data_IF_717373737449
#
_entry.id   IF_717373737449
#
_cell.length_a   1.000
_cell.length_b   1.000
_cell.length_c   1.000
_cell.angle_alpha   90.00
_cell.angle_beta   90.00
_cell.angle_gamma   90.00
#
_symmetry.space_group_name_H-M   'P 1'
#
loop_
_entity.id
_entity.type
_entity.pdbx_description
1 polymer ?
#
# COMPACT_ATOMS: atom_id res chain seq x y z
N UNK A 1 -2.78 14.33 0.00
CA UNK A 1 -3.77 15.24 -0.35
C UNK A 1 -3.70 16.16 -1.40
N UNK A 2 -3.22 17.32 -1.00
CA UNK A 2 -2.63 18.33 -2.02
C UNK A 2 -3.17 18.43 -3.34
N UNK A 3 -2.21 17.24 -4.33
CA UNK A 3 -2.36 17.44 -5.70
C UNK A 3 -3.54 16.14 -6.27
N UNK A 4 -4.15 15.57 -5.52
CA UNK A 4 -5.18 14.66 -5.91
C UNK A 4 -6.50 15.91 -5.57
N UNK A 5 -6.73 16.60 -4.85
CA UNK A 5 -7.81 17.59 -4.47
C UNK A 5 -7.69 18.97 -5.74
N UNK A 6 -6.82 18.83 -6.90
CA UNK A 6 -6.76 20.45 -7.02
C UNK A 6 -7.47 20.18 -8.26
N UNK A 7 -8.09 21.02 -9.21
CA UNK A 7 -9.56 21.28 -10.36
C UNK A 7 -8.53 20.62 -11.41
N UNK A 8 -8.09 21.00 -11.97
CA UNK A 8 -6.85 21.10 -12.83
C UNK A 8 -6.33 19.78 -13.48
N UNK A 9 -6.60 18.67 -12.68
CA UNK A 9 -6.36 17.27 -12.90
C UNK A 9 -6.70 16.97 -14.21
N UNK A 10 -6.79 17.75 -15.24
CA UNK A 10 -7.39 17.02 -16.64
C UNK A 10 -6.19 16.20 -17.56
N UNK A 11 -6.69 15.22 -17.91
CA UNK A 11 -5.78 13.77 -17.90
C UNK A 11 -4.56 14.37 -18.69
N UNK A 12 -3.70 15.52 -18.77
CA UNK A 12 -2.56 15.91 -20.18
C UNK A 12 -1.34 14.77 -19.87
N UNK A 13 -1.56 13.74 -20.36
CA UNK A 13 -0.60 12.62 -21.59
C UNK A 13 0.60 12.35 -20.52
N UNK A 14 0.42 10.66 -20.84
CA UNK A 14 2.18 10.49 -20.56
C UNK A 14 3.98 11.23 -21.43
N UNK A 15 3.73 11.59 -20.41
CA UNK A 15 4.92 12.16 -20.39
C UNK A 15 5.70 13.03 -18.95
N UNK A 16 7.11 12.69 -19.04
CA UNK A 16 7.12 12.54 -17.24
C UNK A 16 6.84 13.39 -16.40
N UNK A 17 5.79 14.51 -16.13
CA UNK A 17 5.37 16.09 -16.00
C UNK A 17 3.68 15.13 -15.67
N UNK A 18 3.08 13.78 -15.51
CA UNK A 18 2.11 13.87 -15.09
C UNK A 18 1.55 14.30 -13.66
N UNK A 19 0.40 14.50 -13.81
CA UNK A 19 -0.06 14.64 -11.90
C UNK A 19 -0.16 13.69 -10.99
N UNK A 20 -0.19 12.24 -11.76
CA UNK A 20 -0.32 11.20 -10.97
C UNK A 20 1.82 10.44 -10.56
N UNK A 21 2.63 11.74 -10.91
CA UNK A 21 4.20 11.24 -11.15
C UNK A 21 4.92 12.60 -10.20
N UNK A 22 3.98 13.48 -10.40
CA UNK A 22 4.45 14.85 -9.51
C UNK A 22 3.68 14.46 -7.89
N UNK A 23 2.43 13.82 -8.05
CA UNK A 23 1.59 12.85 -6.67
C UNK A 23 2.61 12.11 -5.88
N UNK A 24 3.25 10.81 -6.86
CA UNK A 24 4.17 9.84 -6.37
C UNK A 24 5.31 10.39 -5.70
N UNK A 25 6.01 11.49 -6.59
CA UNK A 25 7.27 12.17 -6.29
C UNK A 25 6.79 12.98 -4.52
N UNK A 26 5.98 13.37 -4.69
CA UNK A 26 5.85 14.17 -3.33
C UNK A 26 5.37 13.56 -2.30
N UNK A 27 4.66 12.16 -2.46
CA UNK A 27 3.99 11.44 -1.48
C UNK A 27 5.66 10.87 -0.87
N UNK A 28 6.74 10.14 -1.69
CA UNK A 28 8.15 9.89 -1.64
C UNK A 28 8.63 10.40 -0.66
N UNK A 29 8.64 11.87 -1.09
CA UNK A 29 9.73 13.29 -0.21
C UNK A 29 9.18 13.63 0.61
N UNK A 30 7.88 13.23 1.15
CA UNK A 30 7.40 13.07 2.44
C UNK A 30 7.73 12.32 3.23
N UNK A 31 7.57 10.87 2.71
CA UNK A 31 7.74 9.54 3.70
C UNK A 31 8.82 9.40 3.62
N UNK A 32 10.13 9.33 2.74
CA UNK A 32 11.21 9.31 2.88
C UNK A 32 11.74 10.49 4.06
N UNK A 33 11.62 11.54 3.93
CA UNK A 33 12.14 13.00 4.85
C UNK A 33 11.59 12.33 6.25
N UNK A 34 10.55 11.76 6.34
CA UNK A 34 10.14 11.55 7.64
C UNK A 34 10.53 10.48 8.37
N UNK A 35 10.73 9.20 7.73
CA UNK A 35 11.58 8.05 7.98
C UNK A 35 12.75 7.70 8.15
N UNK A 36 13.71 8.85 7.34
CA UNK A 36 15.22 9.32 7.75
C UNK A 36 15.11 10.18 9.00
N UNK A 37 14.24 10.94 9.60
CA UNK A 37 13.71 11.44 10.82
C UNK A 37 14.04 10.91 11.87
N UNK A 38 13.06 9.28 11.36
CA UNK A 38 12.74 8.87 12.34
C UNK A 38 13.73 7.88 12.85
N UNK A 39 14.17 7.03 11.91
CA UNK A 39 15.54 6.17 12.01
C UNK A 39 16.71 6.78 10.96
N UNK A 40 17.38 7.32 11.19
CA UNK A 40 18.29 7.96 9.89
C UNK A 40 19.55 6.70 9.60
N UNK A 41 19.48 5.42 10.41
CA UNK A 41 20.39 3.85 10.45
C UNK A 41 19.63 2.94 9.44
N UNK A 42 18.51 3.14 9.07
CA UNK A 42 17.86 2.33 8.27
C UNK A 42 17.83 2.11 6.89
N UNK A 43 17.95 1.80 6.00
CA UNK A 43 18.16 2.19 4.28
C UNK A 43 16.58 1.74 3.94
N UNK A 44 16.20 2.80 2.73
CA UNK A 44 15.18 3.47 2.15
C UNK A 44 14.95 2.53 0.94
N UNK A 45 14.03 1.39 0.45
CA UNK A 45 13.99 1.23 -1.20
C UNK A 45 12.48 1.73 -1.00
N UNK A 46 12.53 2.70 -1.95
CA UNK A 46 10.88 3.26 -2.47
C UNK A 46 10.82 2.82 -3.72
N UNK A 47 9.50 2.75 -4.45
CA UNK A 47 9.44 2.52 -6.03
C UNK A 47 10.19 3.99 -6.98
N UNK A 48 9.88 5.29 -6.35
CA UNK A 48 10.05 6.63 -6.59
C UNK A 48 11.55 6.96 -6.41
N UNK A 49 12.50 5.81 -5.45
CA UNK A 49 13.44 6.22 -4.86
C UNK A 49 14.59 5.93 -6.17
N UNK A 50 15.81 6.68 -6.04
CA UNK A 50 16.68 6.77 -6.93
C UNK A 50 17.39 5.48 -6.87
N UNK A 51 17.39 4.55 -8.12
CA UNK A 51 17.84 3.21 -8.11
C UNK A 51 19.24 2.71 -7.29
N UNK A 52 18.82 1.72 -6.19
CA UNK A 52 20.30 1.35 -5.49
C UNK A 52 20.79 0.06 -6.04
N UNK A 53 21.74 -0.30 -6.55
CA UNK A 53 22.35 -0.88 -7.39
C UNK A 53 22.35 -2.11 -6.37
N UNK A 54 21.91 -3.25 -7.19
CA UNK A 54 21.73 -4.64 -6.22
C UNK A 54 23.10 -5.00 -5.34
N UNK A 55 24.58 -4.78 -5.85
CA UNK A 55 25.47 -4.87 -4.96
C UNK A 55 25.28 -4.06 -3.69
N UNK A 56 25.12 -2.92 -3.34
CA UNK A 56 24.69 -2.39 -2.59
C UNK A 56 23.76 -2.62 -1.35
N UNK A 57 22.33 -3.12 -1.93
CA UNK A 57 21.49 -3.19 -1.11
C UNK A 57 21.39 -5.11 -0.95
N UNK A 58 22.19 -6.09 -1.32
CA UNK A 58 21.94 -7.34 -1.44
C UNK A 58 22.62 -8.36 -0.09
N UNK A 59 23.01 -7.39 0.89
CA UNK A 59 23.69 -7.57 2.33
C UNK A 59 23.40 -7.27 3.14
N UNK A 60 21.51 -6.17 2.73
CA UNK A 60 20.80 -5.49 4.02
C UNK A 60 19.85 -6.48 4.73
N UNK A 61 20.38 -6.34 5.76
CA UNK A 61 19.38 -7.15 6.55
C UNK A 61 18.34 -6.62 7.27
N UNK A 62 17.99 -5.47 7.36
CA UNK A 62 16.93 -4.36 7.79
C UNK A 62 16.60 -3.30 7.13
N UNK A 63 15.30 -3.03 6.65
CA UNK A 63 15.84 -2.04 5.71
C UNK A 63 13.84 -1.26 5.26
N UNK A 64 13.52 -0.34 5.48
CA UNK A 64 11.69 0.19 4.75
C UNK A 64 11.91 -0.27 3.38
N UNK A 65 11.02 -0.77 3.22
CA UNK A 65 9.87 -0.90 1.82
C UNK A 65 9.00 -0.24 1.64
N UNK A 66 9.06 1.22 0.56
CA UNK A 66 7.68 2.17 0.37
C UNK A 66 7.30 1.76 -0.90
N UNK A 67 6.08 1.71 -1.15
CA UNK A 67 5.39 2.38 -2.52
C UNK A 67 4.47 3.15 -1.74
N UNK A 68 4.81 4.82 -2.47
CA UNK A 68 4.35 5.85 -2.33
C UNK A 68 2.69 6.40 -2.63
N UNK A 69 2.41 5.29 -3.85
CA UNK A 69 1.13 5.33 -4.62
C UNK A 69 0.69 4.20 -4.97
N UNK A 70 0.00 2.85 -4.04
CA UNK A 70 -1.26 2.03 -5.14
C UNK A 70 -2.02 2.31 -5.21
N UNK A 71 -2.41 1.66 -6.29
CA UNK A 71 -3.97 2.18 -6.67
C UNK A 71 -3.87 3.44 -7.76
N UNK A 72 -3.36 3.64 -8.78
CA UNK A 72 -2.01 4.55 -9.63
C UNK A 72 -3.53 5.29 -10.84
N UNK A 73 -4.49 4.08 -11.38
CA UNK A 73 -5.43 3.61 -11.72
C UNK A 73 -7.00 4.92 -11.47
N UNK A 74 -7.10 4.25 -9.59
CA UNK A 74 -7.76 4.80 -9.18
C UNK A 74 -7.47 6.06 -8.58
N UNK A 75 -6.10 6.75 -8.34
CA UNK A 75 -6.10 7.72 -8.18
C UNK A 75 -6.36 9.08 -9.36
N UNK A 76 -6.32 8.26 -10.89
CA UNK A 76 -6.52 9.49 -11.93
C UNK A 76 -7.67 9.23 -11.82
N UNK A 77 -8.74 7.89 -11.59
CA UNK A 77 -10.00 7.84 -11.83
C UNK A 77 -10.91 9.20 -10.54
N UNK A 78 -10.34 9.25 -9.67
CA UNK A 78 -10.66 9.73 -8.25
C UNK A 78 -12.20 9.23 -8.07
N UNK A 79 -11.83 7.89 -7.84
CA UNK A 79 -12.66 6.59 -6.92
C UNK A 79 -12.17 7.04 -5.42
N UNK A 80 -10.99 7.19 -5.03
CA UNK A 80 -10.62 7.16 -4.12
C UNK A 80 -10.31 6.00 -3.10
N UNK A 81 -9.89 5.06 -4.08
CA UNK A 81 -9.24 3.75 -3.78
C UNK A 81 -7.76 3.39 -4.25
N UNK A 82 -7.21 4.00 -3.15
CA UNK A 82 -5.44 4.06 -3.49
C UNK A 82 -4.72 4.50 -2.50
N UNK A 83 -3.62 3.72 -2.34
CA UNK A 83 -2.72 3.25 -0.99
C UNK A 83 -1.21 3.73 -0.75
N UNK A 84 -0.60 4.20 0.75
CA UNK A 84 0.43 4.68 0.78
C UNK A 84 0.98 3.14 1.50
N UNK A 85 1.90 2.57 0.62
CA UNK A 85 2.53 1.38 1.47
C UNK A 85 3.52 1.21 2.03
N UNK A 86 3.59 0.69 3.46
CA UNK A 86 5.00 1.02 3.96
C UNK A 86 5.58 -0.31 4.81
N UNK A 87 6.57 -0.86 4.73
CA UNK A 87 6.87 -1.90 5.62
C UNK A 87 8.22 -2.07 6.01
N UNK A 88 8.74 -2.33 6.82
CA UNK A 88 9.73 -2.49 7.77
C UNK A 88 10.30 -4.31 7.45
N UNK A 89 11.12 -4.79 6.58
CA UNK A 89 11.61 -5.37 6.31
C UNK A 89 13.07 -5.84 7.13
N UNK A 90 13.25 -6.80 7.99
CA UNK A 90 14.36 -7.12 9.10
C UNK A 90 14.51 -8.96 8.51
N UNK A 91 15.20 -9.45 8.15
CA UNK A 91 16.21 -10.86 8.12
C UNK A 91 15.51 -11.47 6.51
N UNK A 92 15.04 -10.68 5.59
CA UNK A 92 13.79 -10.89 4.69
C UNK A 92 12.33 -11.33 5.05
N UNK A 93 11.89 -10.87 6.26
CA UNK A 93 11.01 -10.60 6.33
C UNK A 93 10.29 -9.81 6.67
N UNK A 94 8.85 -9.35 6.32
CA UNK A 94 7.85 -7.92 7.06
C UNK A 94 7.67 -8.12 8.18
N UNK A 95 8.36 -7.23 8.92
CA UNK A 95 8.36 -7.25 10.72
C UNK A 95 6.89 -6.39 11.08
N UNK A 96 6.58 -5.10 10.41
CA UNK A 96 5.83 -3.97 10.55
C UNK A 96 5.66 -3.71 9.24
N UNK A 97 3.86 -3.69 8.88
CA UNK A 97 3.64 -2.99 7.53
C UNK A 97 2.29 -2.16 7.86
N UNK A 98 2.29 -1.03 6.92
CA UNK A 98 1.35 -0.01 7.14
C UNK A 98 0.98 -0.09 5.59
N UNK A 99 -0.59 -0.07 5.74
CA UNK A 99 -1.32 0.35 4.98
C UNK A 99 -2.44 1.51 4.94
N UNK A 100 -1.78 2.61 4.20
CA UNK A 100 -2.85 3.75 4.84
C UNK A 100 -3.74 4.54 2.96
N UNK A 101 -4.83 4.46 3.40
CA UNK A 101 -6.12 4.99 2.43
C UNK A 101 -6.28 6.38 2.67
N UNK A 102 -5.28 7.40 2.24
CA UNK A 102 -5.91 8.70 2.76
C UNK A 102 -6.91 9.17 1.99
N UNK A 103 -7.53 8.84 1.30
CA UNK A 103 -8.91 9.29 0.38
C UNK A 103 -10.23 8.50 1.43
N UNK A 104 -9.87 7.48 2.31
CA UNK A 104 -11.34 7.07 2.96
C UNK A 104 -10.60 7.61 4.21
N UNK A 105 -9.60 8.00 4.86
CA UNK A 105 -9.20 8.34 5.73
C UNK A 105 -9.18 7.07 7.27
N UNK A 106 -8.39 5.96 6.53
CA UNK A 106 -8.10 4.82 7.68
C UNK A 106 -7.00 4.57 7.14
N UNK A 107 -5.98 3.54 8.25
CA UNK A 107 -4.74 2.75 8.13
C UNK A 107 -5.08 1.37 8.76
N UNK A 108 -4.48 0.27 7.72
CA UNK A 108 -4.07 -1.06 8.53
C UNK A 108 -2.68 -0.85 9.05
N UNK A 109 -2.36 -1.15 10.25
CA UNK A 109 -1.22 -1.58 10.40
C UNK A 109 -1.24 -3.17 10.98
N UNK A 110 -0.14 -3.34 10.93
CA UNK A 110 0.45 -4.91 11.30
C UNK A 110 1.82 -5.41 11.80
N UNK A 111 1.94 -5.58 13.06
CA UNK A 111 3.40 -5.88 13.97
C UNK A 111 3.61 -7.43 14.45
N UNK A 112 4.96 -7.92 13.65
CA UNK A 112 4.96 -9.36 14.25
C UNK A 112 5.02 -9.16 16.44
N UNK A 113 4.59 -10.13 16.82
CA UNK A 113 4.16 -10.21 17.83
C UNK A 113 3.25 -9.32 18.36
N UNK A 114 2.86 -8.54 17.70
CA UNK A 114 2.02 -7.62 18.61
C UNK A 114 0.68 -7.91 18.10
N UNK A 115 0.65 -8.27 16.47
CA UNK A 115 -0.89 -8.37 16.08
C UNK A 115 -1.09 -7.41 14.61
N UNK A 116 -2.80 -7.12 14.50
CA UNK A 116 -2.90 -6.83 13.59
C UNK A 116 -4.06 -4.85 13.79
N UNK A 117 -4.53 -4.10 13.24
CA UNK A 117 -5.30 -3.67 13.55
C UNK A 117 -5.63 -2.30 12.59
N UNK A 118 -6.84 -2.37 12.27
CA UNK A 118 -7.54 -0.83 11.49
C UNK A 118 -7.20 0.31 12.44
N UNK A 119 -7.08 1.24 12.42
CA UNK A 119 -7.22 2.83 12.41
C UNK A 119 -7.89 3.49 11.47
N UNK A 120 -8.85 3.63 12.62
CA UNK A 120 -9.97 4.79 11.95
C UNK A 120 -10.13 6.20 12.81
N UNK A 121 -9.95 7.38 12.65
CA UNK A 121 -9.26 8.25 13.33
C UNK A 121 -7.96 8.36 14.48
N UNK A 122 -8.82 8.24 15.69
CA UNK A 122 -7.46 7.97 17.17
C UNK A 122 -7.94 6.82 17.28
N UNK A 123 -8.91 5.62 16.99
CA UNK A 123 -8.96 4.50 17.38
C UNK A 123 -8.12 3.18 16.61
N UNK A 124 -7.90 2.19 17.41
CA UNK A 124 -6.96 1.08 17.05
C UNK A 124 -8.20 -0.24 17.47
N UNK A 125 -8.84 -0.79 16.11
CA UNK A 125 -9.98 -1.68 15.90
C UNK A 125 -8.63 -2.99 15.66
N UNK A 126 -8.71 -3.84 16.82
CA UNK A 126 -8.10 -5.20 16.43
C UNK A 126 -8.49 -5.97 15.31
N UNK A 127 -8.05 -6.48 14.23
CA UNK A 127 -8.09 -7.48 13.21
C UNK A 127 -8.16 -8.56 13.40
N UNK A 128 -9.19 -9.45 13.36
CA UNK A 128 -9.39 -10.93 13.70
C UNK A 128 -10.02 -12.17 12.59
N UNK A 129 -8.99 -12.74 12.31
CA UNK A 129 -9.10 -14.05 11.48
C UNK A 129 -10.21 -15.05 12.30
N UNK A 130 -11.32 -15.18 11.77
CA UNK A 130 -11.85 -16.57 11.58
C UNK A 130 -11.20 -17.54 11.52
N UNK A 131 -10.91 -18.57 12.71
CA UNK A 131 -10.53 -19.63 12.13
C UNK A 131 -11.08 -20.99 13.26
N UNK A 132 -11.32 -21.79 12.58
CA UNK A 132 -11.62 -22.40 10.78
C UNK A 132 -12.30 -21.59 9.96
N UNK A 133 -12.48 -21.49 8.72
CA UNK A 133 -13.06 -20.48 8.00
C UNK A 133 -14.41 -21.27 7.77
N UNK A 134 -15.36 -21.28 8.16
CA UNK A 134 -17.07 -21.42 8.33
C UNK A 134 -17.60 -20.98 7.33
N UNK A 135 -18.33 -21.98 6.63
CA UNK A 135 -19.42 -21.28 5.45
C UNK A 135 -20.26 -20.31 6.31
N UNK A 136 -21.00 -19.29 5.02
CA UNK A 136 -20.89 -19.49 4.38
C UNK A 136 -19.30 -18.75 3.97
N UNK A 137 -18.38 -18.93 3.09
CA UNK A 137 -17.07 -18.08 3.54
C UNK A 137 -17.48 -16.84 2.67
N UNK A 138 -16.73 -15.98 3.13
CA UNK A 138 -16.55 -14.43 2.19
C UNK A 138 -15.23 -14.55 1.23
N UNK A 139 -15.91 -14.18 0.25
CA UNK A 139 -14.74 -14.21 -1.07
C UNK A 139 -14.87 -12.67 -1.77
N UNK A 140 -13.68 -11.72 -1.38
CA UNK A 140 -12.82 -10.73 -2.35
C UNK A 140 -12.37 -11.15 -3.50
N UNK A 141 -12.78 -10.82 -4.51
CA UNK A 141 -12.22 -10.95 -6.09
C UNK A 141 -12.08 -9.72 -6.48
N UNK A 142 -11.70 -9.63 -7.50
CA UNK A 142 -11.44 -8.30 -8.26
C UNK A 142 -12.75 -7.93 -9.23
N UNK A 143 -13.09 -6.88 -8.73
CA UNK A 143 -14.22 -5.62 -9.43
C UNK A 143 -14.14 -5.77 -11.08
N UNK A 144 -12.70 -5.77 -11.00
CA UNK A 144 -12.52 -5.15 -12.55
C UNK A 144 -12.02 -6.14 -13.74
N UNK A 145 -11.36 -7.75 -13.14
CA UNK A 145 -11.03 -8.67 -13.54
C UNK A 145 -11.06 -9.78 -13.37
N UNK A 146 -12.78 -10.25 -13.01
CA UNK A 146 -12.61 -11.54 -12.69
C UNK A 146 -13.04 -12.38 -14.10
N UNK A 147 -12.01 -13.07 -14.28
CA UNK A 147 -11.76 -14.11 -14.92
C UNK A 147 -12.71 -15.51 -14.73
N UNK A 148 -12.74 -16.53 -15.98
CA UNK A 148 -13.77 -17.30 -16.11
C UNK A 148 -13.15 -18.45 -15.00
N UNK A 149 -11.58 -18.44 -14.67
CA UNK A 149 -11.26 -19.44 -13.89
C UNK A 149 -11.26 -19.35 -12.29
N UNK A 150 -11.29 -17.78 -11.77
CA UNK A 150 -11.61 -17.61 -10.85
C UNK A 150 -13.26 -17.54 -9.92
N UNK A 151 -13.99 -17.07 -10.99
CA UNK A 151 -16.11 -17.16 -11.11
C UNK A 151 -16.20 -18.57 -10.67
N UNK A 152 -15.24 -19.91 -12.17
CA UNK A 152 -15.02 -21.06 -11.16
C UNK A 152 -14.65 -21.81 -9.88
N UNK A 153 -13.96 -20.88 -9.64
CA UNK A 153 -13.18 -21.41 -8.06
C UNK A 153 -13.90 -21.27 -7.37
N UNK A 154 -14.54 -20.19 -7.53
CA UNK A 154 -15.61 -19.15 -6.05
C UNK A 154 -17.04 -20.03 -6.40
N UNK A 155 -17.54 -20.54 -7.68
CA UNK A 155 -18.46 -21.13 -8.08
C UNK A 155 -18.61 -22.86 -7.06
N UNK A 156 -17.13 -23.65 -6.78
CA UNK A 156 -17.04 -24.65 -5.86
C UNK A 156 -16.76 -24.45 -4.71
N UNK A 157 -16.72 -23.02 -4.18
CA UNK A 157 -16.68 -22.99 -2.71
C UNK A 157 -18.08 -23.19 -2.08
N UNK A 158 -18.85 -23.36 -2.83
CA UNK A 158 -20.14 -23.57 -2.22
C UNK A 158 -21.05 -22.14 -2.13
N UNK A 159 -21.74 -22.17 -1.15
CA UNK A 159 -22.27 -21.00 -0.39
C UNK A 159 -20.98 -19.97 0.11
N UNK A 160 -20.93 -18.74 -0.87
CA UNK A 160 -20.63 -17.62 -0.86
C UNK A 160 -20.40 -16.54 -0.47
#
# INVERSE_FOLDING_TARGET
MAVYRRDDFDIETKGDNSPLTAADLAANRVIVDGLRALTPDIPILSEEGKEIAWDARRGWTRFWLVDPLDGTREFIKRNGEFTVNIALIENAEPTLGVVHAPALDYTIWGQRGIGTALREGSEDIAVQTRRPAIAPLRVAASRSHLDDKTAAAIARMGDT
#
